data_IF_358231677371
#
_entry.id   IF_358231677371
#
_cell.length_a   1.000
_cell.length_b   1.000
_cell.length_c   1.000
_cell.angle_alpha   90.00
_cell.angle_beta   90.00
_cell.angle_gamma   90.00
#
_symmetry.space_group_name_H-M   'P 1'
#
loop_
_entity.id
_entity.type
_entity.pdbx_description
1 polymer ?
#
# COMPACT_ATOMS: atom_id res chain seq x y z
N UNK A 1 -7.85 -2.28 -47.74
CA UNK A 1 -8.69 -2.65 -46.24
C UNK A 1 -7.63 -2.79 -45.29
N UNK A 2 -5.87 -2.36 -45.46
CA UNK A 2 -5.03 -3.19 -44.54
C UNK A 2 -4.65 -1.52 -43.50
N UNK A 3 -5.05 -0.26 -44.44
CA UNK A 3 -4.64 0.61 -42.99
C UNK A 3 -5.79 0.63 -41.87
N UNK A 4 -7.05 0.37 -42.12
CA UNK A 4 -7.56 0.54 -40.75
C UNK A 4 -6.80 -0.49 -39.51
N UNK A 5 -6.53 -1.64 -39.87
CA UNK A 5 -5.52 -2.66 -38.89
C UNK A 5 -4.43 -2.00 -38.40
N UNK A 6 -3.55 -1.28 -39.20
CA UNK A 6 -2.61 -0.23 -38.16
C UNK A 6 -3.03 0.29 -37.33
N UNK A 7 -4.16 1.33 -37.97
CA UNK A 7 -4.62 2.42 -36.87
C UNK A 7 -4.93 2.02 -36.27
N UNK A 8 -5.45 1.06 -35.99
CA UNK A 8 -6.11 0.07 -34.48
C UNK A 8 -5.50 -0.51 -33.38
N UNK A 9 -4.24 -1.11 -34.14
CA UNK A 9 -2.90 -1.59 -33.09
C UNK A 9 -2.30 -0.48 -32.75
N UNK A 10 -2.17 0.49 -33.53
CA UNK A 10 -1.28 1.96 -32.83
C UNK A 10 -2.50 2.71 -31.95
N UNK A 11 -3.57 3.04 -31.89
CA UNK A 11 -4.47 3.04 -30.50
C UNK A 11 -4.61 2.32 -29.87
N UNK A 12 -4.96 0.64 -29.58
CA UNK A 12 -4.81 0.14 -28.43
C UNK A 12 -3.39 0.13 -27.66
N UNK A 13 -2.11 0.31 -28.32
CA UNK A 13 -0.78 0.61 -27.87
C UNK A 13 -0.50 1.60 -26.84
N UNK A 14 -1.62 3.15 -27.45
CA UNK A 14 -1.85 4.25 -27.22
C UNK A 14 -2.51 3.82 -25.55
N UNK A 15 -3.89 3.18 -25.76
CA UNK A 15 -4.24 3.03 -24.53
C UNK A 15 -3.73 1.86 -23.51
N UNK A 16 -3.24 0.95 -23.74
CA UNK A 16 -2.11 0.41 -23.02
C UNK A 16 -1.20 1.34 -22.13
N UNK A 17 -0.76 1.93 -22.73
CA UNK A 17 0.57 3.10 -22.32
C UNK A 17 0.21 4.05 -21.56
N UNK A 18 -1.32 4.19 -21.88
CA UNK A 18 -2.03 5.44 -20.75
C UNK A 18 -2.74 4.51 -19.79
N UNK A 19 -3.07 3.64 -19.69
CA UNK A 19 -4.02 2.69 -18.93
C UNK A 19 -4.34 3.81 -17.79
N UNK A 20 -3.13 2.99 -16.44
CA UNK A 20 -3.20 3.68 -15.58
C UNK A 20 -3.78 4.67 -15.60
N UNK A 21 -3.34 6.26 -16.22
CA UNK A 21 -3.57 7.54 -16.06
C UNK A 21 -5.27 7.46 -16.32
N UNK A 22 -6.05 6.90 -17.47
CA UNK A 22 -7.26 6.42 -17.92
C UNK A 22 -7.94 6.17 -16.70
N UNK A 23 -7.67 4.89 -16.39
CA UNK A 23 -7.98 4.87 -14.78
C UNK A 23 -7.82 5.35 -13.56
N UNK A 24 -6.94 5.67 -13.45
CA UNK A 24 -7.34 7.35 -12.52
C UNK A 24 -8.49 8.09 -12.76
N UNK A 25 -8.27 8.44 -14.38
CA UNK A 25 -9.16 9.93 -14.23
C UNK A 25 -10.42 9.37 -14.49
N UNK A 26 -10.91 8.30 -14.49
CA UNK A 26 -12.38 7.89 -14.68
C UNK A 26 -12.76 7.16 -13.14
N UNK A 27 -11.27 6.58 -12.47
CA UNK A 27 -11.88 6.37 -10.97
C UNK A 27 -12.31 7.94 -10.09
N UNK A 28 -11.48 9.00 -10.65
CA UNK A 28 -11.69 10.29 -9.68
C UNK A 28 -12.96 11.04 -10.67
N UNK A 29 -13.21 10.63 -11.72
CA UNK A 29 -14.84 11.23 -11.56
C UNK A 29 -15.94 10.38 -11.03
N UNK A 30 -15.78 9.27 -11.30
CA UNK A 30 -16.80 8.34 -10.80
C UNK A 30 -16.93 8.85 -9.10
N UNK A 31 -15.69 8.73 -8.07
CA UNK A 31 -15.82 9.18 -6.81
C UNK A 31 -16.16 10.78 -7.00
N UNK A 32 -16.15 11.66 -7.99
CA UNK A 32 -16.73 13.03 -7.31
C UNK A 32 -17.98 12.62 -7.86
N UNK A 33 -18.82 11.79 -8.43
CA UNK A 33 -20.49 11.53 -8.33
C UNK A 33 -21.17 10.51 -7.40
N UNK A 34 -19.81 9.59 -7.03
CA UNK A 34 -20.82 8.88 -6.22
C UNK A 34 -20.41 9.17 -4.45
N UNK A 35 -19.55 9.54 -4.37
CA UNK A 35 -19.10 10.00 -3.04
C UNK A 35 -19.21 11.53 -2.70
N UNK A 36 -20.34 11.49 -1.39
CA UNK A 36 -20.22 13.03 -1.41
C UNK A 36 -19.25 14.02 -0.55
N UNK A 37 -18.97 14.84 -1.03
CA UNK A 37 -17.62 15.68 0.18
C UNK A 37 -16.67 14.61 -0.86
N UNK A 38 -16.52 14.24 -2.00
CA UNK A 38 -14.81 13.60 -1.98
C UNK A 38 -13.75 14.83 -2.07
N UNK A 39 -13.93 15.66 -2.61
CA UNK A 39 -13.17 16.81 -2.54
C UNK A 39 -13.14 17.89 -0.99
N UNK A 40 -13.64 16.87 -0.14
CA UNK A 40 -13.56 17.63 1.27
C UNK A 40 -12.12 17.21 1.66
N UNK A 41 -11.67 18.23 2.56
CA UNK A 41 -9.77 18.45 3.04
C UNK A 41 -10.03 17.21 3.77
N UNK A 42 -11.17 16.55 4.28
CA UNK A 42 -11.25 14.98 5.43
C UNK A 42 -10.93 14.26 4.19
N UNK A 43 -11.72 14.03 3.68
CA UNK A 43 -11.22 12.91 2.39
C UNK A 43 -9.78 12.89 1.86
N UNK A 44 -9.45 14.19 1.51
CA UNK A 44 -8.12 14.21 0.69
C UNK A 44 -6.89 13.54 2.31
N UNK A 45 -7.37 14.64 3.46
CA UNK A 45 -6.30 13.78 4.57
C UNK A 45 -6.32 12.89 4.60
N UNK A 46 -7.66 11.74 4.53
CA UNK A 46 -7.77 10.22 4.79
C UNK A 46 -6.99 9.69 3.65
N UNK A 47 -7.16 10.08 2.16
CA UNK A 47 -6.04 9.09 1.16
C UNK A 47 -4.75 9.74 1.37
N UNK A 48 -4.25 10.67 1.95
CA UNK A 48 -2.71 10.99 2.10
C UNK A 48 -2.65 10.14 3.29
N UNK A 49 -3.14 9.93 4.40
CA UNK A 49 -2.89 9.26 5.75
C UNK A 49 -2.44 7.70 5.50
N UNK A 50 -3.76 7.11 4.22
CA UNK A 50 -3.43 5.61 3.79
C UNK A 50 -2.32 5.55 3.31
N UNK A 51 -2.09 6.67 1.92
CA UNK A 51 -1.19 6.37 0.80
C UNK A 51 0.15 6.29 1.57
N UNK A 52 0.42 7.44 2.32
CA UNK A 52 1.82 7.45 3.46
C UNK A 52 2.02 5.92 4.12
N UNK A 53 0.90 5.37 4.95
CA UNK A 53 1.49 3.79 4.86
C UNK A 53 1.87 2.70 4.10
N UNK A 54 0.97 3.19 2.60
CA UNK A 54 1.61 1.74 2.10
C UNK A 54 2.95 2.56 1.32
N UNK A 55 2.96 4.01 0.88
CA UNK A 55 4.48 4.48 0.64
C UNK A 55 5.74 3.93 1.23
N UNK A 56 5.61 4.11 3.13
CA UNK A 56 6.26 3.45 3.89
C UNK A 56 6.75 2.32 3.59
N UNK A 57 5.68 1.59 4.14
CA UNK A 57 5.72 -0.08 3.96
C UNK A 57 6.57 -0.64 2.57
N UNK A 58 5.79 0.04 1.62
CA UNK A 58 6.93 -0.14 -0.17
C UNK A 58 7.98 -0.03 0.19
N UNK A 59 8.51 0.85 0.60
CA UNK A 59 9.99 1.34 0.87
C UNK A 59 11.18 -0.07 2.09
N UNK A 60 10.09 -0.16 2.60
CA UNK A 60 10.60 -1.49 3.15
C UNK A 60 10.40 -2.65 2.58
N UNK A 61 9.56 -2.90 1.86
CA UNK A 61 9.49 -4.27 0.96
C UNK A 61 10.70 -3.98 -0.27
N UNK A 62 10.92 -2.63 -0.77
CA UNK A 62 11.73 -3.09 -2.03
C UNK A 62 13.45 -3.25 -1.28
N UNK A 63 13.49 -2.87 -0.05
CA UNK A 63 14.85 -3.42 0.49
C UNK A 63 14.86 -5.17 0.59
N UNK A 64 13.93 -6.12 0.83
CA UNK A 64 13.26 -6.73 0.94
C UNK A 64 13.60 -7.79 -0.05
N UNK A 65 12.98 -7.39 -1.27
CA UNK A 65 13.17 -7.83 -3.08
C UNK A 65 14.39 -7.90 -3.48
N UNK A 66 15.17 -6.29 -2.99
CA UNK A 66 16.65 -6.63 -3.21
C UNK A 66 17.36 -7.89 -2.64
N UNK A 67 16.67 -8.29 -1.74
CA UNK A 67 17.74 -9.63 -1.48
C UNK A 67 17.47 -10.86 -2.01
N UNK A 68 16.58 -10.70 -3.03
CA UNK A 68 15.38 -11.85 -3.61
C UNK A 68 14.57 -12.91 -3.38
N UNK A 69 13.97 -12.16 -2.14
CA UNK A 69 13.11 -12.15 -1.04
C UNK A 69 11.16 -11.99 -1.60
N UNK A 70 10.75 -11.93 -1.17
CA UNK A 70 9.10 -11.52 -1.40
C UNK A 70 8.36 -11.67 -0.37
N UNK A 71 7.96 -10.22 0.50
CA UNK A 71 7.74 -10.43 2.21
C UNK A 71 6.12 -10.12 2.48
N UNK A 72 5.47 -11.30 2.88
CA UNK A 72 4.48 -11.40 3.02
C UNK A 72 4.28 -11.18 4.46
N UNK A 73 5.11 -10.71 4.95
CA UNK A 73 4.93 -10.75 6.41
C UNK A 73 4.59 -9.53 6.95
N UNK A 74 5.05 -8.21 6.24
CA UNK A 74 4.55 -7.33 6.65
C UNK A 74 2.91 -7.21 6.51
N UNK A 75 2.00 -8.10 5.47
CA UNK A 75 0.65 -7.90 6.03
C UNK A 75 0.22 -8.15 7.07
N UNK A 76 1.22 -9.17 7.77
CA UNK A 76 0.86 -9.87 9.23
C UNK A 76 1.46 -8.67 10.30
N UNK A 77 2.30 -7.85 10.49
CA UNK A 77 2.48 -6.95 11.00
C UNK A 77 2.00 -5.94 11.12
N UNK A 78 1.38 -5.69 9.87
CA UNK A 78 0.07 -4.09 9.99
C UNK A 78 -1.06 -4.89 10.68
N UNK A 79 -1.70 -5.88 10.34
CA UNK A 79 -2.41 -6.85 11.08
C UNK A 79 -2.54 -6.61 12.43
N UNK A 80 -1.43 -6.94 12.96
CA UNK A 80 -1.10 -7.16 14.27
C UNK A 80 -1.13 -5.82 14.89
N UNK A 81 -0.10 -4.82 14.48
CA UNK A 81 -0.33 -4.15 15.12
C UNK A 81 -1.37 -2.58 15.27
N UNK A 82 -2.80 -3.09 14.21
CA UNK A 82 -3.57 -2.28 14.13
C UNK A 82 -4.66 -3.51 15.13
N UNK A 83 -4.20 -4.33 15.80
CA UNK A 83 -5.28 -4.96 16.33
C UNK A 83 -4.97 -4.80 17.76
N UNK A 84 -3.79 -4.66 18.09
CA UNK A 84 -2.83 -4.03 19.05
C UNK A 84 -3.36 -2.49 19.47
N UNK A 85 -3.08 -1.67 18.41
CA UNK A 85 -3.59 -0.59 18.68
C UNK A 85 -5.40 -0.25 19.03
N UNK A 86 -5.70 -1.09 18.34
CA UNK A 86 -7.48 -1.40 18.90
C UNK A 86 -7.60 -1.53 20.37
N UNK A 87 -6.94 -2.69 20.81
CA UNK A 87 -7.43 -3.47 22.08
C UNK A 87 -6.84 -2.02 23.45
N UNK A 88 -5.42 -1.46 22.51
CA UNK A 88 -5.14 -0.46 23.76
C UNK A 88 -5.61 1.50 24.01
N UNK A 89 -6.59 0.97 22.69
CA UNK A 89 -7.29 2.59 22.46
C UNK A 89 -7.98 3.02 24.31
N UNK A 90 -8.56 1.79 24.77
CA UNK A 90 -9.43 1.74 25.66
C UNK A 90 -8.42 2.41 27.67
N UNK A 91 -7.05 2.31 26.96
CA UNK A 91 -6.14 2.74 28.10
C UNK A 91 -6.11 3.99 28.09
N UNK A 92 -6.21 4.84 26.55
CA UNK A 92 -5.99 6.31 25.93
C UNK A 92 -4.91 6.05 24.94
N UNK A 93 -4.77 7.07 23.69
CA UNK A 93 -4.49 6.95 22.58
C UNK A 93 -3.05 7.16 22.92
N UNK A 94 -2.14 7.70 24.09
CA UNK A 94 -0.87 7.37 23.93
C UNK A 94 -0.35 6.07 24.12
N UNK A 95 -1.24 5.21 25.50
CA UNK A 95 -0.59 3.56 25.56
C UNK A 95 -0.80 2.76 24.24
N UNK A 96 -1.71 3.18 23.32
CA UNK A 96 -1.78 2.34 22.41
C UNK A 96 -0.75 2.86 21.28
N UNK A 97 -0.66 3.92 20.50
CA UNK A 97 0.40 4.22 20.08
C UNK A 97 1.79 3.41 20.48
N UNK A 98 2.41 3.85 21.57
CA UNK A 98 3.38 3.06 22.12
C UNK A 98 3.62 1.76 21.78
N UNK A 99 2.25 0.89 22.30
CA UNK A 99 2.27 -0.64 21.85
C UNK A 99 1.90 -1.24 20.55
N UNK A 100 1.91 -0.38 20.02
CA UNK A 100 1.63 -0.52 18.64
C UNK A 100 2.99 -0.99 17.90
N UNK A 101 4.25 0.65 18.33
CA UNK A 101 5.14 0.45 17.66
C UNK A 101 6.07 -0.55 18.11
N UNK A 102 5.64 -0.59 19.39
CA UNK A 102 6.95 -1.26 20.33
C UNK A 102 6.57 -2.93 19.56
N UNK A 103 5.11 -3.27 19.29
CA UNK A 103 4.89 -4.73 18.36
C UNK A 103 5.17 -4.48 16.91
N UNK A 104 5.09 -3.54 16.23
CA UNK A 104 5.56 -3.37 15.42
C UNK A 104 7.57 -3.38 15.36
N UNK A 105 8.24 -2.87 16.17
CA UNK A 105 9.28 -3.02 16.14
C UNK A 105 10.22 -4.19 16.56
N UNK A 106 9.59 -4.98 17.90
CA UNK A 106 10.13 -6.83 17.86
C UNK A 106 9.64 -7.72 16.84
N UNK A 107 8.72 -7.36 15.84
CA UNK A 107 7.85 -8.28 14.77
C UNK A 107 9.08 -7.99 13.95
N UNK A 108 9.05 -6.61 13.18
CA UNK A 108 10.26 -6.22 12.30
C UNK A 108 11.35 -6.52 12.37
N UNK A 109 12.14 -6.90 13.82
CA UNK A 109 13.28 -7.31 13.95
C UNK A 109 13.43 -8.95 13.87
N UNK A 110 12.38 -9.42 14.30
CA UNK A 110 12.46 -10.99 14.36
C UNK A 110 12.36 -11.29 12.74
N UNK A 111 11.27 -10.99 11.83
CA UNK A 111 11.37 -10.95 10.61
C UNK A 111 12.88 -10.61 9.96
N UNK A 112 13.14 -9.74 9.76
CA UNK A 112 14.51 -8.97 9.32
C UNK A 112 16.00 -10.21 9.96
N UNK A 113 16.08 -10.33 10.97
CA UNK A 113 16.76 -11.20 11.57
C UNK A 113 16.77 -12.54 10.95
N UNK A 114 15.41 -13.11 10.64
CA UNK A 114 14.76 -14.16 10.20
C UNK A 114 15.39 -14.14 8.60
N UNK A 115 15.10 -13.07 7.60
CA UNK A 115 15.60 -13.00 6.44
C UNK A 115 17.33 -12.92 6.30
N UNK A 116 17.48 -12.11 6.99
CA UNK A 116 19.32 -11.63 6.68
C UNK A 116 20.34 -12.70 7.71
N UNK A 117 19.66 -13.55 8.29
CA UNK A 117 20.72 -14.23 9.13
C UNK A 117 20.84 -15.81 8.97
N UNK A 118 18.92 -16.47 9.08
CA UNK A 118 18.23 -17.46 9.07
C UNK A 118 18.45 -18.07 7.18
N UNK A 119 18.33 -16.80 6.51
CA UNK A 119 18.51 -17.09 4.94
C UNK A 119 16.73 -18.25 4.82
N UNK A 120 15.79 -17.12 5.29
CA UNK A 120 14.56 -18.00 5.46
C UNK A 120 13.94 -17.40 4.11
N UNK A 121 13.43 -18.17 2.92
CA UNK A 121 12.69 -17.52 2.18
C UNK A 121 11.32 -16.36 2.86
N UNK A 122 11.23 -15.46 2.85
CA UNK A 122 10.02 -14.87 2.91
C UNK A 122 9.35 -15.15 0.99
N UNK A 123 8.19 -15.90 1.98
CA UNK A 123 7.38 -15.95 0.81
C UNK A 123 6.06 -15.21 1.02
#
# INVERSE_FOLDING_TARGET
MAGSKASRVDQMETLRRYSAAILLAIMIILNLIITPNFFSIGTLWNVITQSCTIILTGMGMTMVISTGGIDISVGAVMALSGMVSVKMLSYGVVPAIIAALLVCLVSGLIAGFMVGKLRVQSM
#
